data_IF_975029450737
#
_entry.id   IF_975029450737
#
_cell.length_a   1.000
_cell.length_b   1.000
_cell.length_c   1.000
_cell.angle_alpha   90.00
_cell.angle_beta   90.00
_cell.angle_gamma   90.00
#
_symmetry.space_group_name_H-M   'P 1'
#
loop_
_entity.id
_entity.type
_entity.pdbx_description
1 polymer ?
#
# COMPACT_ATOMS: atom_id res chain seq x y z
N UNK A 1 13.61 -49.40 -50.18
CA UNK A 1 13.52 -48.08 -50.78
C UNK A 1 12.27 -47.81 -49.64
N UNK A 2 12.77 -47.31 -48.71
CA UNK A 2 11.61 -46.78 -47.48
C UNK A 2 12.37 -44.96 -46.78
N UNK A 3 11.77 -44.08 -47.29
CA UNK A 3 12.07 -42.51 -46.34
C UNK A 3 11.13 -42.78 -45.33
N UNK A 4 12.41 -41.84 -44.65
CA UNK A 4 12.43 -41.38 -43.07
C UNK A 4 11.38 -39.96 -43.42
N UNK A 5 10.49 -39.87 -42.40
CA UNK A 5 10.11 -38.89 -42.81
C UNK A 5 10.61 -37.53 -41.59
N UNK A 6 10.72 -36.20 -42.24
CA UNK A 6 11.60 -35.06 -41.08
C UNK A 6 10.86 -34.70 -40.27
N UNK A 7 10.07 -34.98 -39.05
CA UNK A 7 10.06 -34.46 -37.68
C UNK A 7 10.63 -32.51 -37.72
N UNK A 8 9.61 -32.11 -37.93
CA UNK A 8 9.90 -30.78 -37.67
C UNK A 8 9.13 -30.06 -36.36
N UNK A 9 10.12 -29.80 -35.41
CA UNK A 9 9.45 -29.79 -34.26
C UNK A 9 9.40 -28.34 -33.90
N UNK A 10 8.07 -27.58 -34.19
CA UNK A 10 8.19 -26.53 -33.64
C UNK A 10 7.64 -25.91 -32.52
N UNK A 11 9.06 -25.21 -31.96
CA UNK A 11 9.09 -24.55 -30.66
C UNK A 11 8.25 -23.32 -30.37
N UNK A 12 6.72 -23.13 -30.36
CA UNK A 12 6.62 -22.12 -30.00
C UNK A 12 6.72 -20.68 -28.65
N UNK A 13 7.18 -20.31 -28.53
CA UNK A 13 7.55 -19.31 -27.08
C UNK A 13 6.41 -18.31 -27.11
N UNK A 14 5.45 -18.42 -26.31
CA UNK A 14 4.41 -17.88 -25.92
C UNK A 14 5.10 -16.76 -24.72
N UNK A 15 5.60 -15.68 -25.61
CA UNK A 15 6.20 -14.23 -24.96
C UNK A 15 4.46 -14.06 -23.66
N UNK A 16 4.88 -14.38 -22.26
CA UNK A 16 3.37 -13.93 -21.29
C UNK A 16 3.84 -12.37 -21.51
N UNK A 17 2.90 -11.46 -21.91
CA UNK A 17 2.86 -9.78 -21.65
C UNK A 17 2.16 -9.79 -19.80
N UNK A 18 3.96 -9.23 -19.63
CA UNK A 18 3.43 -9.05 -17.92
C UNK A 18 2.66 -7.37 -17.53
N UNK A 19 1.66 -7.52 -17.55
CA UNK A 19 0.76 -5.88 -17.23
C UNK A 19 1.87 -4.88 -16.27
N UNK A 20 2.73 -4.44 -16.16
CA UNK A 20 3.09 -3.60 -15.35
C UNK A 20 2.42 -2.93 -14.99
N UNK A 21 1.81 -2.36 -13.65
CA UNK A 21 0.80 -2.29 -12.73
C UNK A 21 1.44 -0.72 -12.59
N UNK A 22 0.82 0.41 -13.15
CA UNK A 22 0.95 2.14 -12.72
C UNK A 22 1.38 2.38 -11.54
N UNK A 23 2.64 2.60 -11.51
CA UNK A 23 2.42 3.62 -10.17
C UNK A 23 1.79 4.55 -9.46
N UNK A 24 1.26 4.26 -8.03
CA UNK A 24 0.34 5.06 -7.44
C UNK A 24 0.02 6.33 -7.15
N UNK A 25 -0.40 7.17 -7.43
CA UNK A 25 -0.19 8.45 -7.90
C UNK A 25 -0.67 9.06 -6.27
N UNK A 26 0.36 9.51 -5.54
CA UNK A 26 0.44 10.86 -4.54
C UNK A 26 -0.12 12.04 -4.31
N UNK A 27 -1.15 12.28 -3.48
CA UNK A 27 -0.96 13.79 -3.66
C UNK A 27 0.91 14.21 -3.01
N UNK A 28 0.99 15.40 -2.72
CA UNK A 28 2.25 15.96 -2.20
C UNK A 28 1.88 15.74 -0.85
N UNK A 29 3.27 14.27 -0.53
CA UNK A 29 3.36 14.18 0.87
C UNK A 29 4.92 14.51 1.43
N UNK A 30 4.95 15.12 2.18
CA UNK A 30 6.28 15.74 2.70
C UNK A 30 6.77 14.96 3.82
N UNK A 31 8.34 14.37 4.05
CA UNK A 31 8.94 13.47 5.19
C UNK A 31 8.66 14.63 6.43
N UNK A 32 8.08 14.22 7.92
CA UNK A 32 7.86 14.70 9.08
C UNK A 32 6.37 15.15 9.01
N UNK A 33 5.42 15.56 7.59
CA UNK A 33 4.34 16.29 7.64
C UNK A 33 3.31 15.28 9.01
N UNK A 34 2.69 16.26 9.48
CA UNK A 34 1.42 15.45 10.15
C UNK A 34 0.42 14.95 9.71
N UNK A 35 0.02 13.43 10.57
CA UNK A 35 -0.83 12.53 9.81
C UNK A 35 -2.35 13.38 9.64
N UNK A 36 -2.65 14.38 10.12
CA UNK A 36 -4.08 14.78 10.68
C UNK A 36 -3.70 15.77 8.54
N UNK A 37 -2.67 16.32 8.24
CA UNK A 37 -3.12 17.38 7.16
C UNK A 37 -2.89 16.23 6.05
N UNK A 38 -1.53 14.97 6.00
CA UNK A 38 -1.84 13.69 4.91
C UNK A 38 -3.15 13.41 5.36
N UNK A 39 -4.00 12.79 6.13
CA UNK A 39 -5.20 12.68 5.69
C UNK A 39 -6.15 13.47 5.34
N UNK A 40 -5.75 14.78 5.56
CA UNK A 40 -6.79 15.60 4.62
C UNK A 40 -6.38 15.43 3.08
N UNK A 41 -5.21 15.44 2.79
CA UNK A 41 -5.03 15.40 1.13
C UNK A 41 -5.57 14.25 1.04
N UNK A 42 -5.17 13.18 1.69
CA UNK A 42 -5.64 11.39 1.00
C UNK A 42 -7.56 11.42 0.87
N UNK A 43 -8.32 12.29 1.40
CA UNK A 43 -9.34 12.84 0.92
C UNK A 43 -9.88 13.60 -0.16
N UNK A 44 -8.90 14.53 -0.07
CA UNK A 44 -8.98 15.89 -1.05
C UNK A 44 -8.57 14.93 -2.70
N UNK A 45 -7.55 13.82 -2.28
CA UNK A 45 -7.07 13.26 -3.38
C UNK A 45 -7.94 11.68 -4.15
N UNK A 46 -9.35 11.92 -3.30
CA UNK A 46 -10.01 10.68 -3.91
C UNK A 46 -9.72 9.34 -3.29
N UNK A 47 -8.47 9.26 -2.26
CA UNK A 47 -8.21 7.63 -1.47
C UNK A 47 -9.07 7.53 -0.42
N UNK A 48 -9.46 6.46 -0.23
CA UNK A 48 -10.50 6.14 1.17
C UNK A 48 -9.79 5.17 1.60
N UNK A 49 -9.87 5.56 3.14
CA UNK A 49 -9.62 4.38 4.19
C UNK A 49 -9.94 2.95 3.80
N UNK A 50 -8.70 2.57 4.10
CA UNK A 50 -9.12 0.93 3.75
C UNK A 50 -8.34 0.20 5.47
N UNK A 51 -8.82 -0.66 5.55
CA UNK A 51 -8.36 -2.01 6.82
C UNK A 51 -8.28 -3.42 6.19
N UNK A 52 -7.57 -4.11 6.60
CA UNK A 52 -7.43 -5.44 6.36
C UNK A 52 -8.42 -6.14 7.19
N UNK A 53 -8.73 -7.25 7.62
CA UNK A 53 -9.23 -8.60 8.53
C UNK A 53 -8.56 -8.12 9.97
N UNK A 54 -7.21 -8.43 9.69
CA UNK A 54 -6.42 -8.21 10.85
C UNK A 54 -5.83 -7.16 11.43
N UNK A 55 -6.30 -5.96 10.95
CA UNK A 55 -5.95 -4.59 11.65
C UNK A 55 -6.57 -4.79 13.25
N UNK A 56 -5.26 -4.29 13.74
CA UNK A 56 -5.25 -4.02 15.43
C UNK A 56 -6.15 -3.02 15.79
N UNK A 57 -6.97 -3.38 16.77
CA UNK A 57 -7.62 -2.63 17.95
C UNK A 57 -6.88 -1.40 18.02
N UNK A 58 -7.62 -0.28 17.72
CA UNK A 58 -7.25 1.22 18.21
C UNK A 58 -7.04 1.15 20.30
N UNK A 59 -5.98 1.23 21.05
CA UNK A 59 -5.83 1.23 22.04
C UNK A 59 -6.86 2.21 22.65
N UNK A 60 -7.11 1.75 23.73
CA UNK A 60 -8.22 2.97 24.67
C UNK A 60 -7.76 4.10 24.48
N UNK A 61 -8.19 5.58 24.45
CA UNK A 61 -7.06 6.86 24.75
C UNK A 61 -5.63 6.78 23.85
N UNK A 62 -5.63 6.03 22.63
CA UNK A 62 -4.80 6.17 21.67
C UNK A 62 -4.93 7.65 20.96
N UNK A 63 -4.88 8.72 20.89
CA UNK A 63 -4.92 9.89 19.96
C UNK A 63 -4.24 9.69 18.33
N UNK A 64 -2.84 8.59 18.34
CA UNK A 64 -2.93 7.95 17.03
C UNK A 64 -3.82 7.53 16.14
N UNK A 65 -4.61 6.64 16.23
CA UNK A 65 -5.73 5.80 16.01
C UNK A 65 -6.92 6.01 16.15
N UNK A 66 -7.25 7.04 17.05
CA UNK A 66 -8.26 7.15 17.27
C UNK A 66 -9.11 7.77 16.66
N UNK A 67 -10.67 7.05 16.02
CA UNK A 67 -11.36 7.57 14.53
C UNK A 67 -10.93 7.19 13.27
N UNK A 68 -9.85 6.67 13.03
CA UNK A 68 -9.09 6.46 11.92
C UNK A 68 -9.17 4.77 11.82
N UNK A 69 -10.27 4.73 10.90
CA UNK A 69 -10.57 3.66 10.36
C UNK A 69 -9.82 3.03 9.57
N UNK A 70 -8.88 3.74 8.77
CA UNK A 70 -7.36 3.32 8.01
C UNK A 70 -6.31 2.63 8.95
N UNK A 71 -6.39 2.54 10.33
CA UNK A 71 -5.53 2.43 10.61
C UNK A 71 -5.27 0.83 10.69
N UNK A 72 -4.29 0.24 10.55
CA UNK A 72 -3.82 -1.12 10.53
C UNK A 72 -2.93 -1.69 12.00
N UNK A 73 -2.16 -0.72 12.16
CA UNK A 73 -1.29 -1.44 13.71
C UNK A 73 -0.62 -0.29 13.60
N UNK A 74 -0.34 0.03 15.18
CA UNK A 74 0.59 1.01 16.04
C UNK A 74 1.30 0.12 17.05
N UNK A 75 2.70 0.76 16.82
CA UNK A 75 3.48 -0.13 17.74
C UNK A 75 3.35 0.93 19.38
N UNK A 76 3.11 0.15 20.61
CA UNK A 76 3.25 0.64 21.68
C UNK A 76 4.31 0.92 22.18
N UNK A 77 5.90 0.74 21.82
CA UNK A 77 6.78 1.08 22.24
C UNK A 77 7.70 1.47 20.68
N UNK A 78 9.04 1.79 21.53
CA UNK A 78 10.33 2.25 20.40
C UNK A 78 9.90 3.65 19.92
N UNK A 79 9.69 3.52 18.44
CA UNK A 79 9.73 4.64 17.71
C UNK A 79 8.01 4.94 17.66
N UNK A 80 7.10 4.50 18.29
CA UNK A 80 5.99 4.73 17.93
C UNK A 80 5.18 4.68 16.69
N UNK A 81 5.85 3.47 15.76
CA UNK A 81 5.38 3.72 14.47
C UNK A 81 3.95 3.47 14.22
N UNK A 82 2.92 4.21 13.74
CA UNK A 82 1.83 3.54 12.87
C UNK A 82 1.47 3.05 11.52
N UNK A 83 0.57 2.30 11.03
CA UNK A 83 0.55 2.14 9.74
C UNK A 83 -1.05 2.37 9.63
N UNK A 84 -1.17 2.67 8.28
CA UNK A 84 -2.26 3.65 8.24
C UNK A 84 -2.45 3.20 6.16
N UNK A 85 -3.77 2.53 6.18
CA UNK A 85 -3.80 1.77 4.86
C UNK A 85 -5.35 2.99 3.78
N UNK A 86 -4.63 3.23 2.99
CA UNK A 86 -5.31 3.37 1.41
C UNK A 86 -5.63 3.28 0.71
N UNK A 87 -6.70 3.25 -0.18
CA UNK A 87 -7.22 2.60 -1.24
C UNK A 87 -7.59 3.26 -2.52
N UNK A 88 -7.25 3.59 -3.62
CA UNK A 88 -8.10 4.00 -4.66
C UNK A 88 -7.65 3.53 -5.77
N UNK A 89 -8.86 3.50 -6.95
CA UNK A 89 -8.33 2.67 -8.69
C UNK A 89 -7.67 1.37 -8.61
N UNK A 90 -8.01 0.33 -7.02
CA UNK A 90 -7.37 -1.24 -7.12
C UNK A 90 -6.11 -1.02 -6.69
N UNK A 91 -5.64 0.02 -6.04
CA UNK A 91 -4.35 0.07 -5.57
C UNK A 91 -4.56 0.47 -3.92
N UNK A 92 -3.62 -0.52 -3.47
CA UNK A 92 -3.25 0.00 -1.86
C UNK A 92 -1.82 0.65 -1.65
N UNK A 93 -2.03 1.69 -0.82
CA UNK A 93 -0.87 2.12 -0.15
C UNK A 93 -0.59 2.03 1.22
N UNK A 94 0.42 2.08 1.88
CA UNK A 94 0.62 2.37 3.31
C UNK A 94 1.16 3.76 3.71
N UNK A 95 0.88 3.86 4.20
CA UNK A 95 1.62 5.30 5.09
C UNK A 95 1.63 5.16 6.60
N UNK A 96 3.31 5.11 7.06
CA UNK A 96 3.84 5.15 8.03
C UNK A 96 4.60 5.96 8.56
N UNK A 97 3.69 6.93 9.56
CA UNK A 97 4.11 7.36 11.10
C UNK A 97 4.67 7.04 11.76
N UNK A 98 5.73 8.22 12.58
CA UNK A 98 6.79 7.96 13.29
C UNK A 98 6.25 8.78 14.58
N UNK A 99 6.51 8.52 15.89
CA UNK A 99 5.74 9.46 17.13
C UNK A 99 4.76 9.78 17.73
N UNK A 100 4.64 10.44 19.17
CA UNK A 100 3.45 10.22 19.52
C UNK A 100 2.40 11.14 18.74
N UNK A 101 3.12 12.30 18.34
CA UNK A 101 2.45 13.15 17.20
C UNK A 101 2.95 12.79 15.94
N UNK A 102 2.41 11.64 15.39
CA UNK A 102 2.40 10.54 14.22
C UNK A 102 2.72 12.04 12.92
N UNK A 103 4.17 11.45 12.60
CA UNK A 103 3.93 12.43 11.48
C UNK A 103 5.05 11.14 10.40
N UNK A 104 4.99 11.49 9.16
CA UNK A 104 5.30 10.74 7.95
C UNK A 104 6.56 10.49 7.94
N UNK A 105 6.94 8.97 8.31
CA UNK A 105 8.20 8.44 8.20
C UNK A 105 8.03 7.31 6.65
N UNK A 106 7.50 7.26 5.59
CA UNK A 106 7.40 6.45 4.56
C UNK A 106 6.21 6.06 4.07
N UNK A 107 6.01 5.71 2.40
CA UNK A 107 4.51 5.49 2.02
C UNK A 107 5.34 4.38 1.42
N UNK A 108 4.70 3.35 1.12
CA UNK A 108 4.74 2.43 0.54
C UNK A 108 3.45 1.56 -0.04
N UNK A 109 3.43 0.88 -1.14
CA UNK A 109 2.85 0.65 -2.00
C UNK A 109 2.38 -1.08 -1.79
N UNK A 110 0.96 -1.38 -1.57
CA UNK A 110 0.97 -2.65 -0.89
C UNK A 110 1.02 -3.76 -2.22
N UNK A 111 1.68 -4.96 -2.47
CA UNK A 111 1.35 -5.60 -3.13
C UNK A 111 -0.48 -6.32 -3.15
N UNK A 112 -0.87 -5.96 -4.54
CA UNK A 112 -2.12 -6.78 -4.43
C UNK A 112 -2.27 -8.32 -4.44
#
# INVERSE_FOLDING_TARGET
>A
MTRLPRIVLSLTITIAASAQAAKPVLPHLTKGEKYASIRTKMFKAGWVPASTPNADPCATGDKRCEGRTEMEACSGTGMAYCQFLWRKDGQVVSIVTAGEDPRLHNVQVQPN
#
